data_IF_297311472450
#
_entry.id   IF_297311472450
#
_cell.length_a   1.000
_cell.length_b   1.000
_cell.length_c   1.000
_cell.angle_alpha   90.00
_cell.angle_beta   90.00
_cell.angle_gamma   90.00
#
_symmetry.space_group_name_H-M   'P 1'
#
loop_
_entity.id
_entity.type
_entity.pdbx_description
1 polymer ?
#
# COMPACT_ATOMS: atom_id res chain seq x y z
N UNK A 1 -11.98 -22.17 5.27
CA UNK A 1 -11.91 -20.64 4.33
C UNK A 1 -11.40 -20.92 3.15
N UNK A 2 -11.48 -20.11 2.50
CA UNK A 2 -10.52 -20.07 1.04
C UNK A 2 -9.78 -18.74 0.76
N UNK A 3 -8.70 -19.28 0.51
CA UNK A 3 -7.16 -18.19 0.61
C UNK A 3 -7.60 -17.34 -0.34
N UNK A 4 -7.48 -15.69 0.25
CA UNK A 4 -7.70 -14.41 -0.08
C UNK A 4 -6.17 -13.61 -0.61
N UNK A 5 -6.80 -12.91 -1.72
CA UNK A 5 -4.96 -12.21 -2.25
C UNK A 5 -4.27 -11.46 -1.40
N UNK A 6 -3.06 -11.42 -1.02
CA UNK A 6 -2.49 -10.54 -0.46
C UNK A 6 -1.55 -9.81 -1.80
N UNK A 7 -1.45 -8.46 -1.75
CA UNK A 7 -0.59 -7.56 -3.00
C UNK A 7 0.05 -6.92 -2.24
N UNK A 8 1.61 -6.66 -2.96
CA UNK A 8 2.48 -6.20 -2.39
C UNK A 8 2.62 -4.73 -3.65
N UNK A 9 2.82 -3.54 -3.35
CA UNK A 9 2.57 -2.77 -4.62
C UNK A 9 4.59 -2.89 -5.02
N UNK A 10 4.50 -2.29 -6.19
CA UNK A 10 6.36 -2.21 -6.52
C UNK A 10 6.80 -1.61 -5.65
N UNK A 11 8.52 -1.52 -5.82
CA UNK A 11 9.05 -0.68 -4.89
C UNK A 11 9.18 0.69 -5.47
N UNK A 12 8.66 1.21 -6.50
CA UNK A 12 8.42 2.51 -7.24
C UNK A 12 7.43 2.66 -7.89
N UNK A 13 6.42 3.51 -7.79
CA UNK A 13 5.34 3.95 -8.46
C UNK A 13 5.02 5.20 -8.66
N UNK A 14 4.33 5.63 -10.11
CA UNK A 14 3.93 7.21 -10.63
C UNK A 14 2.76 7.19 -9.83
N UNK A 15 2.28 8.27 -9.45
CA UNK A 15 0.98 8.38 -8.66
C UNK A 15 0.04 9.16 -9.55
N UNK A 16 0.52 9.32 -10.74
CA UNK A 16 -0.65 10.05 -11.94
C UNK A 16 -1.16 8.76 -12.58
N UNK A 17 -0.53 7.34 -12.46
CA UNK A 17 -0.91 6.46 -13.27
C UNK A 17 -1.61 5.01 -12.08
N UNK A 18 -0.81 4.83 -10.90
CA UNK A 18 -0.64 3.76 -10.35
C UNK A 18 -2.44 4.02 -9.95
N UNK A 19 -2.68 4.97 -9.08
CA UNK A 19 -4.21 4.61 -8.51
C UNK A 19 -5.10 4.31 -9.55
N UNK A 20 -5.45 4.31 -10.67
CA UNK A 20 -6.42 3.94 -11.56
C UNK A 20 -5.98 2.27 -11.93
N UNK A 21 -4.70 2.16 -12.33
CA UNK A 21 -4.30 0.99 -12.03
C UNK A 21 -4.92 -0.28 -10.55
N UNK A 22 -4.28 0.34 -9.57
CA UNK A 22 -4.95 -0.18 -8.60
C UNK A 22 -6.55 -0.19 -8.41
N UNK A 23 -7.65 1.09 -8.58
CA UNK A 23 -8.84 0.86 -8.73
C UNK A 23 -9.35 -0.09 -9.29
N UNK A 24 -8.26 -0.69 -10.74
CA UNK A 24 -9.13 -1.55 -11.85
C UNK A 24 -8.85 -3.07 -11.31
N UNK A 25 -7.64 -3.09 -10.42
CA UNK A 25 -6.62 -4.55 -9.70
C UNK A 25 -8.00 -4.95 -8.81
N UNK A 26 -8.23 -4.03 -8.00
CA UNK A 26 -8.86 -4.39 -6.61
C UNK A 26 -10.58 -4.52 -7.21
N UNK A 27 -11.26 -4.23 -8.27
CA UNK A 27 -12.55 -4.38 -8.86
C UNK A 27 -12.51 -5.94 -9.81
N UNK A 28 -11.34 -6.20 -9.77
CA UNK A 28 -11.11 -7.71 -10.89
C UNK A 28 -11.22 -8.88 -9.78
N UNK A 29 -11.00 -8.86 -8.71
CA UNK A 29 -10.52 -9.99 -8.01
C UNK A 29 -10.68 -9.91 -6.39
N UNK A 30 -10.80 -11.15 -5.57
CA UNK A 30 -10.90 -10.96 -3.84
C UNK A 30 -9.47 -10.95 -3.62
N UNK A 31 -9.40 -9.61 -3.17
CA UNK A 31 -7.88 -9.10 -2.40
C UNK A 31 -8.57 -8.88 -1.15
N UNK A 32 -7.84 -9.35 0.10
CA UNK A 32 -8.00 -8.99 1.64
C UNK A 32 -7.28 -7.53 1.57
N UNK A 33 -5.96 -7.73 1.38
CA UNK A 33 -5.34 -7.16 1.62
C UNK A 33 -4.11 -6.13 0.29
N UNK A 34 -3.92 -4.78 0.70
CA UNK A 34 -2.61 -4.23 -0.38
C UNK A 34 -1.23 -3.88 0.70
N UNK A 35 -0.31 -4.36 0.69
CA UNK A 35 0.60 -3.65 0.73
C UNK A 35 1.54 -2.83 0.42
N UNK A 36 2.08 -1.40 0.88
CA UNK A 36 2.54 -0.15 0.21
C UNK A 36 3.94 -0.66 0.29
N UNK A 37 4.94 -1.10 -0.35
CA UNK A 37 6.57 -1.31 0.10
C UNK A 37 6.68 -0.10 -0.80
N UNK A 38 7.34 1.17 -0.67
CA UNK A 38 8.15 1.87 -1.26
C UNK A 38 9.88 2.01 -0.72
N UNK A 39 10.73 1.69 -2.09
CA UNK A 39 11.66 1.55 -1.99
C UNK A 39 12.78 2.81 -2.97
N UNK A 40 13.92 3.08 -2.67
CA UNK A 40 14.38 3.30 -3.89
C UNK A 40 15.02 2.10 -4.65
N UNK A 41 16.05 2.45 -5.43
CA UNK A 41 16.64 1.03 -6.41
C UNK A 41 17.53 0.96 -5.71
N UNK A 42 18.05 1.01 -4.26
CA UNK A 42 19.13 0.66 -4.04
C UNK A 42 18.57 -0.18 -2.96
N UNK A 43 17.31 -0.20 -2.81
CA UNK A 43 16.75 -0.91 -1.59
C UNK A 43 16.46 0.28 -0.17
N UNK A 44 16.99 1.25 -0.37
CA UNK A 44 17.15 2.38 0.55
C UNK A 44 15.31 2.80 1.09
N UNK A 45 15.16 3.24 2.22
CA UNK A 45 14.20 3.59 2.20
C UNK A 45 13.78 5.19 1.57
N UNK A 46 12.26 5.53 1.19
CA UNK A 46 12.18 6.56 0.48
C UNK A 46 11.82 7.92 1.03
N UNK A 47 11.93 9.16 0.94
CA UNK A 47 11.29 10.15 1.72
C UNK A 47 9.93 9.91 2.35
N UNK A 48 9.73 9.92 3.77
CA UNK A 48 8.52 9.84 4.44
C UNK A 48 7.20 10.38 3.98
N UNK A 49 7.43 12.06 3.24
CA UNK A 49 6.59 13.09 3.05
C UNK A 49 5.90 11.72 1.33
N UNK A 50 6.84 11.37 0.51
CA UNK A 50 6.37 10.28 -0.52
C UNK A 50 5.48 9.07 -0.48
N UNK A 51 5.90 8.68 1.26
CA UNK A 51 4.95 7.55 1.72
C UNK A 51 3.56 8.07 2.10
N UNK A 52 3.72 9.15 2.76
CA UNK A 52 2.69 9.33 3.08
C UNK A 52 1.26 10.39 2.05
N UNK A 53 2.24 10.91 0.52
CA UNK A 53 1.49 11.18 -0.34
C UNK A 53 0.78 10.01 -0.76
N UNK A 54 1.50 8.96 -1.15
CA UNK A 54 1.14 7.90 -1.87
C UNK A 54 0.05 6.96 -0.87
N UNK A 55 0.16 6.86 0.70
CA UNK A 55 -1.19 6.57 1.51
C UNK A 55 -2.34 7.63 1.47
N UNK A 56 -1.66 8.49 1.32
CA UNK A 56 -3.37 9.48 0.99
C UNK A 56 -4.11 9.34 -0.11
N UNK A 57 -3.15 8.69 -1.12
CA UNK A 57 -4.07 9.03 -2.61
C UNK A 57 -4.30 7.60 -2.52
N UNK A 58 -3.79 6.47 -2.17
CA UNK A 58 -4.38 4.57 -2.34
C UNK A 58 -5.44 4.41 -1.13
N UNK A 59 -5.43 5.03 0.26
CA UNK A 59 -6.13 4.86 0.78
C UNK A 59 -7.90 4.69 0.51
N UNK A 60 -8.21 5.69 -0.30
CA UNK A 60 -9.66 6.03 -0.21
C UNK A 60 -10.07 4.77 -1.98
N UNK A 61 -8.92 4.48 -2.32
CA UNK A 61 -9.10 3.53 -3.10
C UNK A 61 -9.28 2.06 -2.56
N UNK A 62 -7.94 1.80 -1.78
CA UNK A 62 -8.35 0.21 -1.21
C UNK A 62 -9.96 -0.17 -0.25
N UNK A 63 -10.13 1.26 0.22
CA UNK A 63 -11.38 1.32 1.46
C UNK A 63 -12.71 1.42 0.49
N UNK A 64 -12.56 2.02 -1.00
CA UNK A 64 -13.45 1.93 -1.80
C UNK A 64 -14.34 -0.09 -2.14
N UNK A 65 -12.83 -0.30 -2.19
CA UNK A 65 -13.13 -2.07 -2.27
C UNK A 65 -13.14 -3.01 -1.23
N UNK A 66 -13.40 -2.51 -0.21
CA UNK A 66 -13.42 -3.13 1.37
C UNK A 66 -12.32 -3.89 1.44
N UNK A 67 -10.94 -3.57 0.90
CA UNK A 67 -9.30 -4.00 0.84
C UNK A 67 -8.66 -3.11 1.84
N UNK A 68 -8.12 -3.60 3.07
CA UNK A 68 -7.03 -2.93 4.20
C UNK A 68 -5.77 -2.45 3.30
N UNK A 69 -5.36 -1.73 3.62
CA UNK A 69 -4.12 -1.08 3.08
C UNK A 69 -3.33 -1.04 4.40
N UNK A 70 -1.96 -1.50 4.01
CA UNK A 70 -0.98 -1.94 5.28
C UNK A 70 0.21 -1.16 4.90
N UNK A 71 1.10 -0.47 5.52
CA UNK A 71 2.52 0.18 5.45
C UNK A 71 3.27 -1.35 5.73
N UNK A 72 4.57 -1.48 5.30
CA UNK A 72 5.71 -1.76 5.37
C UNK A 72 6.54 -1.09 6.03
N UNK A 73 6.89 -2.02 6.94
CA UNK A 73 7.90 -1.30 8.41
C UNK A 73 7.91 0.13 8.88
N UNK A 74 7.09 0.83 8.85
CA UNK A 74 6.76 2.13 8.93
C UNK A 74 5.79 2.17 10.23
N UNK A 75 5.68 2.10 10.92
CA UNK A 75 4.57 2.05 12.49
C UNK A 75 3.94 3.34 12.46
N UNK A 76 5.08 4.07 12.88
CA UNK A 76 5.08 5.65 12.55
C UNK A 76 3.93 6.76 11.15
N UNK A 77 4.22 6.14 10.51
CA UNK A 77 3.91 6.29 9.34
C UNK A 77 3.03 6.12 8.50
N UNK A 78 2.24 4.84 9.46
CA UNK A 78 0.89 3.86 9.19
C UNK A 78 -0.20 4.50 10.20
N UNK A 79 0.41 5.07 11.20
CA UNK A 79 -0.32 6.00 12.29
C UNK A 79 -0.91 7.17 11.71
N UNK A 80 0.37 8.10 11.30
CA UNK A 80 0.32 9.34 10.96
C UNK A 80 -0.59 9.62 9.39
N UNK A 81 -0.74 8.31 8.83
CA UNK A 81 -1.30 8.23 7.21
C UNK A 81 -2.77 7.79 8.06
N UNK A 82 -3.35 7.20 9.06
CA UNK A 82 -4.51 6.68 9.06
C UNK A 82 -4.57 4.95 8.60
N UNK A 83 -3.80 4.62 7.94
CA UNK A 83 -3.67 3.03 7.56
C UNK A 83 -4.38 2.06 8.43
N UNK A 84 -4.61 1.10 8.24
CA UNK A 84 -5.57 -0.39 8.95
C UNK A 84 -4.40 -1.00 9.78
N UNK A 85 -3.07 -1.20 9.14
CA UNK A 85 -2.03 -1.98 9.89
C UNK A 85 -0.62 -1.57 9.09
N UNK A 86 0.16 -2.76 9.58
CA UNK A 86 2.01 -2.40 9.55
C UNK A 86 2.12 -3.89 9.00
N UNK A 87 2.82 -3.72 7.94
CA UNK A 87 3.72 -5.12 8.12
C UNK A 87 4.61 -5.06 8.70
N UNK A 88 5.26 -6.07 9.17
CA UNK A 88 6.96 -5.72 10.29
C UNK A 88 7.68 -7.22 9.53
N UNK A 89 8.73 -6.80 9.28
CA UNK A 89 10.24 -7.64 8.64
C UNK A 89 10.60 -8.52 10.31
N UNK A 90 11.26 -9.21 10.57
CA UNK A 90 11.75 -10.38 11.28
C UNK A 90 13.23 -9.59 11.80
N UNK A 91 13.71 -8.52 11.42
CA UNK A 91 14.89 -7.78 11.48
C UNK A 91 15.33 -7.61 13.39
#
# INVERSE_FOLDING_TARGET
>A
MQCRLYLITPPSLDLDSFPDLLDKTLAAGDVACVQLRLKQADETPVADALILQAAKTLLPIAHKHDVSLLLNDRPDLALTAGLDGVHIGQD
#
